data_IF_090666185284
#
_entry.id   IF_090666185284
#
_cell.length_a   1.000
_cell.length_b   1.000
_cell.length_c   1.000
_cell.angle_alpha   90.00
_cell.angle_beta   90.00
_cell.angle_gamma   90.00
#
_symmetry.space_group_name_H-M   'P 1'
#
loop_
_entity.id
_entity.type
_entity.pdbx_description
1 polymer ?
#
# COMPACT_ATOMS: atom_id res chain seq x y z
N UNK A 1 53.38 -18.63 73.99
CA UNK A 1 54.21 -17.56 74.69
C UNK A 1 53.24 -16.54 74.34
N UNK A 2 52.13 -16.32 75.56
CA UNK A 2 51.49 -14.83 75.62
C UNK A 2 51.16 -14.07 74.87
N UNK A 3 49.44 -13.65 74.68
CA UNK A 3 49.16 -12.16 75.07
C UNK A 3 48.89 -11.25 73.88
N UNK A 4 48.12 -10.52 73.76
CA UNK A 4 47.18 -10.26 74.49
C UNK A 4 45.56 -8.98 73.26
N UNK A 5 44.79 -9.24 73.35
CA UNK A 5 43.66 -8.20 72.89
C UNK A 5 43.85 -6.94 72.97
N UNK A 6 43.34 -5.60 72.40
CA UNK A 6 42.50 -5.18 72.86
C UNK A 6 41.53 -4.88 72.53
N UNK A 7 40.24 -4.61 72.81
CA UNK A 7 38.89 -3.59 72.48
C UNK A 7 39.14 -2.54 71.81
N UNK A 8 38.32 -1.62 71.33
CA UNK A 8 37.87 -0.47 71.45
C UNK A 8 36.76 -0.20 70.53
N UNK A 9 35.39 -0.18 70.95
CA UNK A 9 33.81 0.48 70.70
C UNK A 9 34.09 2.25 70.27
N UNK A 10 34.12 2.10 68.76
CA UNK A 10 32.65 3.56 69.10
C UNK A 10 32.09 3.79 67.59
N UNK A 11 31.13 3.66 67.51
CA UNK A 11 29.79 4.65 66.86
C UNK A 11 29.82 4.43 65.37
N UNK A 12 28.85 3.48 65.25
CA UNK A 12 27.93 3.24 63.88
C UNK A 12 26.13 4.32 63.95
N UNK A 13 26.09 5.67 63.89
CA UNK A 13 25.49 5.89 63.92
C UNK A 13 24.79 7.60 63.12
N UNK A 14 25.52 6.91 61.56
CA UNK A 14 25.15 8.26 60.70
C UNK A 14 24.60 7.76 58.98
N UNK A 15 24.32 6.41 59.32
CA UNK A 15 23.75 5.59 57.73
C UNK A 15 22.58 5.79 57.52
N UNK A 16 21.57 6.10 58.81
CA UNK A 16 19.71 5.51 58.22
C UNK A 16 19.08 6.67 57.79
N UNK A 17 19.52 7.63 57.42
CA UNK A 17 18.56 9.06 56.54
C UNK A 17 18.73 9.03 54.97
N UNK A 18 19.90 8.44 54.56
CA UNK A 18 20.41 8.38 52.71
C UNK A 18 19.59 7.76 52.35
N UNK A 19 19.12 6.29 52.49
CA UNK A 19 18.79 5.35 51.89
C UNK A 19 17.02 5.45 51.42
N UNK A 20 16.68 5.85 52.48
CA UNK A 20 15.21 6.67 52.15
C UNK A 20 14.83 7.44 51.32
N UNK A 21 15.48 8.52 51.00
CA UNK A 21 15.14 9.51 50.13
C UNK A 21 15.43 9.14 48.87
N UNK A 22 16.41 8.39 48.26
CA UNK A 22 16.55 7.50 47.11
C UNK A 22 15.94 6.79 46.46
N UNK A 23 15.09 5.79 47.46
CA UNK A 23 13.41 5.01 47.45
C UNK A 23 12.30 5.54 46.70
N UNK A 24 12.22 6.83 47.64
CA UNK A 24 11.42 7.30 47.29
C UNK A 24 11.15 8.51 45.57
N UNK A 25 12.42 8.90 45.61
CA UNK A 25 12.99 9.34 43.94
C UNK A 25 12.97 8.79 43.46
N UNK A 26 12.86 7.47 43.51
CA UNK A 26 12.75 6.24 42.67
C UNK A 26 11.41 6.08 42.09
N UNK A 27 10.61 5.79 43.66
CA UNK A 27 9.59 5.57 42.87
C UNK A 27 8.23 6.53 42.51
N UNK A 28 8.54 7.31 43.05
CA UNK A 28 8.08 9.02 42.37
C UNK A 28 8.21 9.31 40.97
N UNK A 29 9.51 9.34 40.33
CA UNK A 29 9.86 8.97 39.21
C UNK A 29 9.24 8.11 38.46
N UNK A 30 9.20 6.45 38.81
CA UNK A 30 8.68 5.49 38.23
C UNK A 30 7.20 6.04 38.33
N UNK A 31 6.10 6.50 39.41
CA UNK A 31 4.80 6.79 39.43
C UNK A 31 4.69 7.40 38.15
N UNK A 32 5.58 8.84 38.09
CA UNK A 32 5.38 10.00 37.34
C UNK A 32 5.05 9.65 35.64
N UNK A 33 6.77 8.67 35.16
CA UNK A 33 6.74 7.73 34.10
C UNK A 33 5.42 6.97 33.35
N UNK A 34 4.90 6.45 34.95
CA UNK A 34 3.43 6.01 34.36
C UNK A 34 2.15 6.52 34.07
N UNK A 35 2.09 7.73 34.43
CA UNK A 35 1.50 9.08 34.21
C UNK A 35 1.41 9.29 33.11
N UNK A 36 2.61 9.71 32.44
CA UNK A 36 3.33 9.93 31.36
C UNK A 36 2.67 8.99 30.07
N UNK A 37 3.10 7.88 30.63
CA UNK A 37 2.98 6.92 29.86
C UNK A 37 1.14 6.69 29.55
N UNK A 38 0.66 6.81 30.55
CA UNK A 38 -1.19 6.99 30.38
C UNK A 38 -1.32 8.56 29.64
N UNK A 39 -1.12 9.18 29.69
CA UNK A 39 -1.23 10.63 28.75
C UNK A 39 -0.81 10.59 27.31
N UNK A 40 0.42 9.96 27.55
CA UNK A 40 0.97 9.61 25.62
C UNK A 40 0.39 9.08 25.06
N UNK A 41 -0.78 7.78 25.48
CA UNK A 41 -1.45 7.05 24.71
C UNK A 41 -2.78 6.65 24.80
N UNK A 42 -3.86 8.14 25.10
CA UNK A 42 -4.88 8.00 25.03
C UNK A 42 -5.15 8.49 23.73
N UNK A 43 -5.57 7.59 23.01
CA UNK A 43 -6.32 7.54 21.27
C UNK A 43 -5.36 6.64 20.36
N UNK A 44 -4.61 5.77 20.69
CA UNK A 44 -3.16 5.15 20.31
C UNK A 44 -4.15 3.90 19.90
N UNK A 45 -4.87 3.54 18.34
CA UNK A 45 -5.60 2.14 18.36
C UNK A 45 -5.44 1.13 18.76
N UNK A 46 -4.27 0.67 18.70
CA UNK A 46 -3.84 -0.78 19.35
C UNK A 46 -3.73 -0.69 20.94
N UNK A 47 -4.37 0.30 21.71
CA UNK A 47 -5.05 0.30 22.85
C UNK A 47 -6.30 0.86 23.43
N UNK A 48 -7.36 0.98 22.26
CA UNK A 48 -8.67 0.86 22.65
C UNK A 48 -9.11 -0.07 22.76
N UNK A 49 -10.39 -0.22 23.84
CA UNK A 49 -11.00 -1.11 24.23
C UNK A 49 -12.17 -1.41 23.02
N UNK A 50 -11.64 -2.78 22.21
CA UNK A 50 -12.45 -2.84 20.99
C UNK A 50 -11.60 -2.51 19.58
N UNK A 51 -10.85 -2.00 20.06
CA UNK A 51 -9.50 -2.20 18.48
C UNK A 51 -9.16 -3.74 18.50
N UNK A 52 -10.41 -4.63 18.09
CA UNK A 52 -10.15 -5.87 17.15
C UNK A 52 -9.15 -4.86 15.91
N UNK A 53 -7.50 -5.34 16.09
CA UNK A 53 -6.94 -5.13 14.85
C UNK A 53 -7.37 -6.00 13.55
N UNK A 54 -8.61 -5.35 12.88
CA UNK A 54 -8.93 -6.07 11.96
C UNK A 54 -8.01 -6.16 11.17
N UNK A 55 -8.03 -7.52 10.67
CA UNK A 55 -6.98 -8.24 9.58
C UNK A 55 -7.66 -8.13 8.54
N UNK A 56 -7.83 -6.77 7.90
CA UNK A 56 -8.34 -6.47 6.39
C UNK A 56 -6.83 -6.55 5.44
N UNK A 57 -7.15 -6.95 4.39
CA UNK A 57 -5.93 -7.83 3.85
C UNK A 57 -5.80 -7.22 2.25
N UNK A 58 -5.37 -6.25 2.72
CA UNK A 58 -5.07 -4.98 1.28
C UNK A 58 -4.03 -3.56 1.58
N UNK A 59 -3.86 -3.31 0.51
CA UNK A 59 -2.94 -1.76 0.19
C UNK A 59 -2.93 -0.50 -0.25
N UNK A 60 -2.85 0.19 -0.11
CA UNK A 60 -2.79 1.37 -0.64
C UNK A 60 -2.27 2.66 -0.22
N UNK A 61 -2.21 3.93 -1.03
CA UNK A 61 -1.65 4.92 -1.06
C UNK A 61 -1.70 5.54 0.50
N UNK A 62 -0.50 5.73 0.98
CA UNK A 62 -1.10 7.04 2.37
C UNK A 62 -1.36 8.51 1.83
N UNK A 63 -2.60 8.93 1.93
CA UNK A 63 -2.94 9.86 1.45
C UNK A 63 -2.20 11.00 1.38
N UNK A 64 -1.56 11.66 0.75
CA UNK A 64 -0.79 13.26 1.17
C UNK A 64 -0.97 14.18 -0.16
N UNK A 65 0.06 14.83 -0.42
CA UNK A 65 -0.01 16.08 -1.19
C UNK A 65 0.45 15.07 -2.39
N UNK A 66 1.07 14.41 -2.28
CA UNK A 66 2.10 13.75 -3.55
C UNK A 66 0.76 12.56 -4.03
N UNK A 67 -0.31 11.97 -3.41
CA UNK A 67 -0.88 10.70 -3.67
C UNK A 67 -2.19 11.55 -2.48
N UNK A 68 -3.05 12.37 -3.51
CA UNK A 68 -4.25 12.60 -3.43
C UNK A 68 -5.22 12.29 -3.68
N UNK A 69 -6.53 11.91 -2.58
CA UNK A 69 -7.90 11.17 -3.00
C UNK A 69 -9.05 12.40 -3.90
N UNK A 70 -9.48 11.22 -4.25
CA UNK A 70 -10.38 11.97 -5.34
C UNK A 70 -11.99 12.66 -4.53
N UNK A 71 -12.61 13.71 -4.46
CA UNK A 71 -13.02 14.90 -3.47
C UNK A 71 -14.30 13.42 -3.96
N UNK A 72 -15.50 13.29 -2.54
CA UNK A 72 -16.87 12.95 -2.89
C UNK A 72 -17.16 11.73 -3.43
N UNK A 73 -15.93 10.69 -3.60
CA UNK A 73 -15.76 9.44 -3.96
C UNK A 73 -16.74 9.17 -5.04
N UNK A 74 -16.04 10.47 -5.89
CA UNK A 74 -16.05 10.43 -7.53
C UNK A 74 -15.11 11.10 -8.35
N UNK A 75 -14.41 9.65 -8.78
CA UNK A 75 -13.80 9.35 -10.27
C UNK A 75 -14.66 10.02 -11.38
N UNK A 76 -14.12 11.28 -11.72
CA UNK A 76 -15.00 12.12 -13.43
C UNK A 76 -14.02 11.82 -14.50
N UNK A 77 -14.60 11.03 -15.43
CA UNK A 77 -13.35 10.37 -16.22
C UNK A 77 -14.10 10.98 -17.46
N UNK A 78 -13.52 11.27 -18.54
CA UNK A 78 -13.56 11.29 -20.29
C UNK A 78 -12.82 10.29 -21.11
N UNK A 79 -13.10 10.13 -22.44
CA UNK A 79 -12.00 9.64 -23.08
C UNK A 79 -11.72 10.32 -24.19
N UNK A 80 -10.37 9.99 -24.42
CA UNK A 80 -9.44 10.60 -25.41
C UNK A 80 -9.99 11.10 -26.61
N UNK A 81 -10.94 10.39 -27.42
CA UNK A 81 -12.06 10.31 -28.48
C UNK A 81 -13.76 9.74 -28.10
N UNK A 82 -14.13 10.42 -29.51
CA UNK A 82 -15.44 9.77 -29.10
C UNK A 82 -15.42 8.36 -30.00
N UNK A 83 -14.62 8.58 -30.82
CA UNK A 83 -14.31 6.91 -31.69
C UNK A 83 -14.11 6.00 -30.14
N UNK A 84 -13.12 5.90 -29.01
CA UNK A 84 -12.89 4.82 -27.97
C UNK A 84 -13.76 5.28 -26.99
N UNK A 85 -14.85 6.39 -26.82
CA UNK A 85 -16.08 6.33 -26.20
C UNK A 85 -16.94 5.17 -27.03
N UNK A 86 -17.14 5.82 -27.75
CA UNK A 86 -18.05 4.33 -28.71
C UNK A 86 -17.43 2.68 -28.27
N UNK A 87 -16.16 2.60 -28.88
CA UNK A 87 -15.81 1.48 -28.39
C UNK A 87 -15.76 0.56 -26.74
N UNK A 88 -14.82 1.59 -26.24
CA UNK A 88 -15.21 0.88 -24.87
C UNK A 88 -15.72 1.50 -23.44
N UNK A 89 -16.58 1.87 -23.58
CA UNK A 89 -17.69 2.78 -22.70
C UNK A 89 -18.73 1.29 -21.87
N UNK A 90 -18.78 0.19 -22.86
CA UNK A 90 -19.48 -0.39 -22.30
C UNK A 90 -17.98 -1.36 -21.01
N UNK A 91 -17.34 -1.30 -22.23
CA UNK A 91 -16.22 -2.08 -20.92
C UNK A 91 -15.97 -1.52 -19.71
N UNK A 92 -15.92 -0.50 -19.60
CA UNK A 92 -15.58 0.80 -18.43
C UNK A 92 -16.50 0.16 -17.26
N UNK A 93 -17.85 0.51 -17.95
CA UNK A 93 -18.90 -0.02 -17.54
C UNK A 93 -19.11 -1.16 -16.90
N UNK A 94 -19.05 -2.22 -17.51
CA UNK A 94 -19.12 -3.72 -17.06
C UNK A 94 -18.17 -3.88 -15.59
N UNK A 95 -16.81 -3.21 -15.95
CA UNK A 95 -15.85 -3.52 -15.01
C UNK A 95 -16.52 -2.94 -13.95
N UNK A 96 -16.65 -1.30 -14.01
CA UNK A 96 -17.60 -0.73 -12.59
C UNK A 96 -18.36 -1.47 -12.10
N UNK A 97 -19.25 -1.95 -12.82
CA UNK A 97 -20.58 -3.15 -12.27
C UNK A 97 -19.69 -4.29 -11.30
N UNK A 98 -18.59 -4.62 -11.50
CA UNK A 98 -17.31 -5.77 -10.51
C UNK A 98 -17.56 -5.07 -9.61
N UNK A 99 -17.28 -4.06 -9.05
CA UNK A 99 -16.77 -3.47 -8.03
C UNK A 99 -18.22 -2.91 -7.23
N UNK A 100 -19.12 -2.76 -8.18
CA UNK A 100 -20.74 -2.93 -7.30
C UNK A 100 -21.01 -4.29 -6.93
N UNK A 101 -20.77 -5.16 -7.70
CA UNK A 101 -21.20 -6.64 -7.45
C UNK A 101 -20.39 -7.06 -6.42
N UNK A 102 -19.48 -6.66 -5.67
CA UNK A 102 -18.10 -7.01 -4.45
C UNK A 102 -18.73 -6.03 -3.47
N UNK A 103 -19.85 -5.47 -3.74
CA UNK A 103 -20.79 -4.88 -2.39
C UNK A 103 -20.49 -3.51 -2.19
N UNK A 104 -19.51 -2.62 -3.25
CA UNK A 104 -18.97 -1.03 -2.93
C UNK A 104 -20.64 -0.23 -2.68
N UNK A 105 -20.53 0.56 -2.04
CA UNK A 105 -21.86 1.70 -2.02
C UNK A 105 -21.38 2.31 -2.95
N UNK A 106 -23.11 2.76 -3.36
CA UNK A 106 -23.97 3.52 -4.67
C UNK A 106 -23.05 4.81 -4.28
N UNK A 107 -22.41 5.38 -3.21
CA UNK A 107 -21.88 6.53 -3.04
C UNK A 107 -20.23 6.74 -4.16
N UNK A 108 -19.70 5.50 -3.87
CA UNK A 108 -19.09 5.86 -4.90
C UNK A 108 -19.17 6.05 -6.42
N UNK A 109 -18.91 6.31 -7.09
CA UNK A 109 -19.72 6.89 -8.58
C UNK A 109 -18.11 6.96 -9.27
N UNK A 110 -18.22 6.09 -10.45
CA UNK A 110 -16.95 6.68 -11.54
C UNK A 110 -18.01 6.89 -12.68
N UNK A 111 -18.12 8.28 -13.39
CA UNK A 111 -18.99 8.87 -13.79
C UNK A 111 -17.87 9.79 -15.14
N UNK A 112 -19.20 9.89 -15.91
CA UNK A 112 -18.65 9.71 -17.31
C UNK A 112 -18.38 11.67 -17.75
N UNK A 113 -17.65 12.50 -17.75
CA UNK A 113 -18.27 13.93 -17.80
C UNK A 113 -17.50 14.30 -19.47
N UNK A 114 -17.96 15.55 -19.56
CA UNK A 114 -17.95 16.13 -20.70
C UNK A 114 -15.94 16.59 -20.86
N UNK A 115 -15.41 16.32 -22.41
CA UNK A 115 -14.35 16.52 -22.60
C UNK A 115 -13.68 17.64 -22.34
N UNK A 116 -14.40 18.71 -22.42
CA UNK A 116 -14.74 20.33 -22.04
C UNK A 116 -14.36 20.86 -20.79
N UNK A 117 -14.92 20.31 -20.14
CA UNK A 117 -15.21 20.48 -18.70
C UNK A 117 -13.81 19.83 -17.86
N UNK A 118 -13.22 18.53 -18.65
CA UNK A 118 -12.30 17.91 -17.98
C UNK A 118 -11.07 18.77 -18.50
N UNK A 119 -11.17 19.21 -19.53
CA UNK A 119 -10.00 19.75 -20.13
C UNK A 119 -9.74 21.40 -19.46
N UNK A 120 -11.00 21.97 -19.04
CA UNK A 120 -10.55 23.34 -17.76
C UNK A 120 -10.33 22.82 -16.40
N UNK A 121 -10.82 21.57 -16.11
CA UNK A 121 -9.73 21.30 -14.60
C UNK A 121 -9.32 19.79 -14.60
N UNK A 122 -8.01 19.83 -15.32
CA UNK A 122 -7.62 18.23 -15.75
C UNK A 122 -7.29 17.64 -13.93
N UNK A 123 -6.93 18.11 -13.34
CA UNK A 123 -6.56 17.55 -12.15
C UNK A 123 -7.71 16.90 -11.42
N UNK A 124 -9.38 17.65 -11.74
CA UNK A 124 -10.57 16.99 -11.39
C UNK A 124 -11.24 15.92 -12.24
N UNK A 125 -10.66 15.09 -13.11
CA UNK A 125 -10.77 14.15 -13.82
C UNK A 125 -10.08 13.05 -14.53
N UNK A 126 -10.32 12.08 -15.02
CA UNK A 126 -9.25 10.88 -15.35
C UNK A 126 -9.61 11.14 -16.63
N UNK A 127 -7.92 11.22 -17.21
CA UNK A 127 -8.40 11.21 -19.33
C UNK A 127 -8.03 9.57 -19.47
N UNK A 128 -9.34 8.71 -20.40
CA UNK A 128 -9.12 7.42 -20.55
C UNK A 128 -8.72 6.92 -21.84
N UNK A 129 -7.52 6.44 -22.07
CA UNK A 129 -7.06 6.11 -23.47
C UNK A 129 -7.39 5.05 -23.40
N UNK A 130 -7.58 4.61 -24.59
CA UNK A 130 -7.75 3.01 -24.96
C UNK A 130 -7.87 2.91 -26.50
N UNK A 131 -6.67 1.74 -27.00
CA UNK A 131 -6.29 1.41 -28.16
C UNK A 131 -6.38 0.35 -28.58
N UNK A 132 -6.40 -0.33 -29.71
CA UNK A 132 -5.67 -1.87 -30.02
C UNK A 132 -4.32 -1.75 -29.92
N UNK A 133 -3.25 -2.83 -29.88
CA UNK A 133 -2.03 -3.14 -29.87
C UNK A 133 -1.02 -3.95 -29.25
N UNK A 134 0.08 -3.92 -28.72
CA UNK A 134 0.52 -4.22 -27.79
C UNK A 134 -0.01 -4.56 -26.23
N UNK A 135 -0.15 -5.34 -25.49
CA UNK A 135 -0.84 -5.21 -24.45
C UNK A 135 -0.17 -4.57 -23.30
N UNK A 136 -0.58 -2.78 -22.80
CA UNK A 136 -0.30 -2.61 -22.14
C UNK A 136 -1.22 -1.59 -20.76
N UNK A 137 -1.51 -1.68 -19.74
CA UNK A 137 -2.02 -1.31 -18.74
C UNK A 137 -1.59 -0.49 -17.63
N UNK A 138 -2.26 0.43 -17.61
CA UNK A 138 -1.42 1.38 -16.45
C UNK A 138 -2.46 2.72 -16.29
N UNK A 139 -2.48 2.76 -15.18
CA UNK A 139 -3.19 3.71 -14.34
C UNK A 139 -2.72 4.61 -12.92
N UNK A 140 -2.83 5.81 -13.29
CA UNK A 140 -2.55 6.88 -11.87
C UNK A 140 -2.79 6.80 -10.93
N UNK A 141 -1.93 6.51 -9.79
CA UNK A 141 -2.70 6.48 -8.68
C UNK A 141 -3.53 7.36 -7.61
N UNK A 142 -4.55 7.02 -7.34
CA UNK A 142 -5.70 7.78 -7.05
C UNK A 142 -6.03 9.33 -8.02
N UNK A 143 -5.72 10.40 -7.22
CA UNK A 143 -5.33 11.89 -8.13
C UNK A 143 -3.93 12.11 -8.40
N UNK A 144 -2.81 11.31 -8.30
CA UNK A 144 -1.84 11.89 -8.97
C UNK A 144 -1.69 12.13 -10.32
N UNK A 145 -0.94 13.48 -10.59
CA UNK A 145 -0.45 13.46 -12.21
C UNK A 145 0.63 12.69 -13.01
N UNK A 146 0.73 12.10 -13.71
CA UNK A 146 2.01 11.34 -14.31
C UNK A 146 2.64 12.02 -15.58
N UNK A 147 3.50 11.74 -15.94
CA UNK A 147 4.69 11.80 -17.12
C UNK A 147 4.11 10.46 -17.89
N UNK A 148 4.34 10.94 -19.29
CA UNK A 148 4.55 12.44 -19.94
C UNK A 148 3.24 12.83 -19.87
N UNK A 149 1.95 12.59 -19.18
CA UNK A 149 0.67 13.01 -20.32
C UNK A 149 -0.09 14.62 -19.21
N UNK A 150 0.82 14.55 -17.77
CA UNK A 150 0.82 15.72 -17.08
C UNK A 150 -0.56 15.79 -16.56
N UNK A 151 -1.48 14.69 -16.39
CA UNK A 151 -2.67 15.00 -15.90
C UNK A 151 -3.44 13.25 -15.39
N UNK A 152 -4.33 13.14 -14.62
CA UNK A 152 -4.28 11.87 -14.22
C UNK A 152 -5.19 10.97 -15.21
N UNK A 153 -4.42 9.66 -15.83
CA UNK A 153 -4.73 8.96 -17.04
C UNK A 153 -4.89 7.60 -16.27
N UNK A 154 -5.33 6.45 -17.49
CA UNK A 154 -5.81 5.61 -17.31
C UNK A 154 -5.55 4.87 -18.51
N UNK A 155 -4.25 4.62 -18.64
CA UNK A 155 -4.16 4.25 -20.43
C UNK A 155 -4.32 2.24 -20.35
N UNK A 156 -5.23 1.80 -22.05
CA UNK A 156 -5.41 0.71 -21.89
C UNK A 156 -5.26 0.39 -23.33
N UNK A 157 -4.34 -0.36 -23.72
CA UNK A 157 -4.06 -1.13 -24.87
C UNK A 157 -4.13 -2.83 -24.97
N UNK A 158 -5.25 -3.03 -25.71
CA UNK A 158 -5.67 -4.34 -25.74
C UNK A 158 -4.97 -5.21 -27.14
N UNK A 159 -4.77 -6.60 -27.00
CA UNK A 159 -4.54 -6.91 -28.65
C UNK A 159 -5.77 -7.00 -29.44
N UNK A 160 -7.01 -7.34 -28.77
CA UNK A 160 -8.48 -7.18 -29.23
C UNK A 160 -8.90 -8.78 -29.01
N UNK A 161 -8.20 -9.59 -28.74
CA UNK A 161 -8.59 -11.57 -28.74
C UNK A 161 -9.32 -11.23 -27.09
N UNK A 162 -8.90 -10.93 -26.54
CA UNK A 162 -9.04 -11.17 -25.37
C UNK A 162 -11.10 -10.69 -25.04
N UNK A 163 -11.62 -11.53 -24.36
CA UNK A 163 -13.07 -11.71 -24.60
C UNK A 163 -13.95 -10.74 -23.43
N UNK A 164 -14.72 -10.60 -23.19
CA UNK A 164 -15.46 -8.99 -22.47
C UNK A 164 -15.38 -9.34 -21.19
N UNK A 165 -15.13 -10.50 -20.53
CA UNK A 165 -14.83 -10.48 -19.13
C UNK A 165 -13.29 -10.38 -18.51
N UNK A 166 -12.72 -10.86 -19.80
CA UNK A 166 -11.37 -10.60 -19.20
C UNK A 166 -11.01 -9.22 -19.63
N UNK A 167 -11.35 -8.42 -20.46
CA UNK A 167 -11.03 -7.11 -20.47
C UNK A 167 -11.85 -6.22 -19.31
N UNK A 168 -13.18 -6.78 -18.51
CA UNK A 168 -13.82 -6.49 -17.47
C UNK A 168 -12.93 -6.38 -16.29
N UNK A 169 -12.07 -7.32 -16.13
CA UNK A 169 -11.13 -7.67 -15.11
C UNK A 169 -10.05 -6.66 -15.51
N UNK A 170 -9.41 -6.52 -16.10
CA UNK A 170 -8.08 -5.76 -16.92
C UNK A 170 -8.75 -4.53 -16.20
N UNK A 171 -9.84 -3.92 -16.35
CA UNK A 171 -10.40 -2.64 -16.34
C UNK A 171 -10.62 -2.71 -14.89
N UNK A 172 -11.40 -3.30 -14.08
CA UNK A 172 -11.12 -3.34 -13.13
C UNK A 172 -10.14 -3.12 -12.10
N UNK A 173 -8.90 -3.59 -12.22
CA UNK A 173 -8.21 -3.33 -11.71
C UNK A 173 -7.24 -2.09 -11.82
N UNK A 174 -7.93 -1.82 -12.99
CA UNK A 174 -6.66 -0.15 -13.49
C UNK A 174 -7.83 0.73 -12.39
N UNK A 175 -9.28 0.87 -12.40
CA UNK A 175 -10.09 1.28 -11.71
C UNK A 175 -9.73 1.52 -10.51
N UNK A 176 -8.87 0.21 -9.83
CA UNK A 176 -8.82 0.29 -8.36
C UNK A 176 -7.25 0.66 -8.43
N UNK A 177 -6.42 1.22 -9.23
CA UNK A 177 -5.57 1.96 -9.26
C UNK A 177 -6.32 3.46 -9.15
N UNK A 178 -6.67 4.15 -10.45
CA UNK A 178 -7.61 5.27 -10.01
C UNK A 178 -8.01 5.54 -8.73
N UNK A 179 -8.45 4.60 -8.33
CA UNK A 179 -8.96 4.86 -7.01
C UNK A 179 -7.60 4.92 -5.52
N UNK A 180 -6.50 4.59 -6.23
CA UNK A 180 -5.45 4.50 -5.00
C UNK A 180 -5.46 3.39 -4.22
N UNK A 181 -5.56 1.86 -4.98
CA UNK A 181 -5.20 0.80 -4.44
C UNK A 181 -4.27 0.52 -5.10
N UNK A 182 -2.84 -0.36 -4.31
CA UNK A 182 -1.15 -0.71 -4.60
C UNK A 182 -1.63 -1.93 -4.69
N UNK A 183 -0.44 -2.91 -5.44
CA UNK A 183 -0.99 -4.37 -5.69
C UNK A 183 -0.81 -4.45 -4.35
N UNK A 184 -1.21 -5.83 -4.13
CA UNK A 184 -1.35 -6.73 -2.83
C UNK A 184 0.28 -7.08 -2.50
N UNK A 185 0.43 -8.22 -3.65
CA UNK A 185 1.71 -8.58 -3.33
C UNK A 185 3.20 -7.27 -3.10
N UNK A 186 2.79 -6.00 -3.52
CA UNK A 186 3.68 -4.77 -3.12
C UNK A 186 4.11 -4.58 -1.43
N UNK A 187 2.84 -5.26 -0.80
CA UNK A 187 3.24 -4.81 0.38
C UNK A 187 4.07 -4.85 1.18
N UNK A 188 5.07 -4.10 1.82
CA UNK A 188 6.25 -4.71 2.22
C UNK A 188 6.20 -5.57 3.49
N UNK A 189 5.49 -5.75 3.99
CA UNK A 189 5.35 -6.69 5.88
C UNK A 189 5.34 -8.39 4.87
N UNK A 190 4.99 -8.12 3.34
CA UNK A 190 4.92 -9.53 2.93
C UNK A 190 6.44 -10.05 2.60
N UNK A 191 7.53 -9.83 2.31
CA UNK A 191 8.71 -9.37 1.96
C UNK A 191 9.77 -9.81 3.36
N UNK A 192 11.03 -11.01 2.77
CA UNK A 192 11.89 -11.15 4.35
C UNK A 192 13.00 -11.34 2.96
N UNK A 193 13.65 -10.42 3.07
CA UNK A 193 14.78 -10.72 2.30
C UNK A 193 16.10 -11.37 2.57
N UNK A 194 16.88 -12.23 1.57
CA UNK A 194 17.73 -13.07 2.12
C UNK A 194 19.23 -12.21 1.35
N UNK A 195 20.16 -12.97 1.64
CA UNK A 195 21.36 -12.01 0.99
C UNK A 195 21.12 -12.36 -0.87
N UNK A 196 20.64 -13.49 -1.46
CA UNK A 196 20.08 -13.29 -2.70
C UNK A 196 18.21 -14.07 -2.86
N UNK A 197 17.75 -13.11 -3.51
CA UNK A 197 15.98 -13.61 -3.51
C UNK A 197 15.21 -13.47 -1.95
N UNK A 198 14.78 -14.23 -1.69
CA UNK A 198 13.76 -13.89 -0.70
C UNK A 198 13.83 -15.32 0.73
N UNK A 199 13.86 -15.07 1.56
CA UNK A 199 14.07 -15.82 2.85
C UNK A 199 12.32 -16.58 3.01
N UNK A 200 12.97 -17.80 3.81
CA UNK A 200 12.02 -18.82 3.71
C UNK A 200 10.65 -18.62 5.07
N UNK A 201 10.99 -17.50 5.65
CA UNK A 201 9.58 -16.76 6.52
C UNK A 201 9.20 -15.57 5.50
N UNK A 202 9.70 -14.59 4.72
CA UNK A 202 8.65 -14.12 3.68
C UNK A 202 7.93 -14.89 3.16
N UNK A 203 6.60 -14.26 3.25
CA UNK A 203 5.00 -14.88 2.38
C UNK A 203 5.42 -15.27 1.11
N UNK A 204 5.91 -14.53 0.10
CA UNK A 204 5.99 -14.48 -0.84
C UNK A 204 7.68 -14.95 -1.29
N UNK A 205 8.19 -15.68 -2.59
CA UNK A 205 9.42 -15.93 -2.83
C UNK A 205 9.31 -15.46 -4.20
N UNK A 206 10.21 -14.73 -4.88
CA UNK A 206 10.30 -13.98 -6.09
C UNK A 206 11.76 -14.14 -6.62
N UNK A 207 11.74 -14.50 -7.99
CA UNK A 207 12.99 -14.74 -8.67
C UNK A 207 13.32 -13.76 -9.70
N UNK A 208 14.01 -12.66 -9.41
CA UNK A 208 14.44 -11.55 -9.65
C UNK A 208 15.12 -12.41 -11.27
N UNK A 209 15.81 -13.49 -11.49
CA UNK A 209 16.45 -13.79 -12.71
C UNK A 209 15.35 -14.32 -13.64
N UNK A 210 14.08 -14.50 -13.02
CA UNK A 210 13.36 -14.82 -14.18
C UNK A 210 12.42 -13.66 -14.67
N UNK A 211 12.44 -12.55 -14.15
CA UNK A 211 11.95 -11.40 -14.64
C UNK A 211 12.37 -11.08 -16.02
N UNK A 212 11.52 -10.92 -17.14
CA UNK A 212 11.50 -10.04 -18.19
C UNK A 212 12.45 -8.78 -17.85
N UNK A 213 13.65 -8.73 -18.87
CA UNK A 213 14.61 -7.57 -18.87
C UNK A 213 16.12 -7.45 -17.71
N UNK A 214 15.91 -9.17 -17.35
CA UNK A 214 17.25 -9.49 -15.98
C UNK A 214 18.77 -9.03 -16.52
N UNK A 215 18.14 -10.14 -17.93
CA UNK A 215 19.57 -10.20 -18.78
C UNK A 215 20.11 -8.75 -18.88
N UNK A 216 19.23 -7.78 -19.67
CA UNK A 216 20.10 -6.33 -19.84
C UNK A 216 20.27 -6.08 -18.83
N UNK A 217 19.79 -6.31 -17.44
CA UNK A 217 20.46 -5.23 -16.73
C UNK A 217 21.35 -6.17 -15.71
N UNK A 218 21.55 -7.49 -15.77
CA UNK A 218 22.68 -8.03 -15.36
C UNK A 218 24.14 -7.31 -16.00
N UNK A 219 23.81 -7.15 -17.08
CA UNK A 219 25.07 -6.67 -18.36
C UNK A 219 25.68 -5.64 -17.97
N UNK A 220 24.76 -4.64 -16.84
CA UNK A 220 25.32 -3.00 -16.53
C UNK A 220 25.81 -3.15 -14.64
N UNK A 221 25.77 -4.79 -14.48
CA UNK A 221 26.71 -4.89 -12.89
C UNK A 221 28.15 -5.52 -13.36
N UNK A 222 29.33 -5.25 -13.24
CA UNK A 222 30.13 -6.12 -12.92
C UNK A 222 30.46 -6.70 -11.78
N UNK A 223 29.50 -6.80 -11.25
CA UNK A 223 29.93 -8.05 -9.63
C UNK A 223 28.02 -8.15 -9.80
N UNK A 224 27.31 -9.18 -10.12
CA UNK A 224 26.05 -9.95 -9.97
C UNK A 224 25.34 -9.12 -8.65
N UNK A 225 25.76 -9.48 -7.04
CA UNK A 225 25.91 -9.31 -6.01
C UNK A 225 24.85 -8.28 -5.92
N UNK A 226 25.12 -7.34 -6.49
CA UNK A 226 24.83 -6.25 -6.46
C UNK A 226 23.45 -5.33 -6.92
N UNK A 227 22.70 -6.59 -7.75
CA UNK A 227 21.43 -6.97 -8.39
C UNK A 227 20.92 -7.09 -7.13
N UNK A 228 21.16 -7.58 -6.16
CA UNK A 228 20.04 -7.61 -4.89
C UNK A 228 21.08 -7.10 -3.62
N UNK A 229 21.33 -6.46 -3.95
CA UNK A 229 22.09 -5.06 -2.77
C UNK A 229 20.65 -4.40 -2.31
N UNK A 230 20.89 -3.67 -0.83
CA UNK A 230 19.64 -3.18 -0.47
C UNK A 230 18.94 -1.63 -1.66
N UNK A 231 20.01 -1.14 -2.61
CA UNK A 231 19.73 -0.51 -3.64
C UNK A 231 19.94 -0.93 -4.57
N UNK A 232 19.81 -2.25 -4.81
CA UNK A 232 19.58 -3.32 -6.09
C UNK A 232 18.96 -3.06 -6.86
N UNK A 233 18.50 -3.36 -8.36
CA UNK A 233 17.31 -3.36 -8.95
C UNK A 233 16.40 -4.83 -8.95
N UNK A 234 16.60 -5.47 -8.16
CA UNK A 234 15.91 -6.47 -7.74
C UNK A 234 15.28 -6.53 -6.11
N UNK A 235 15.37 -5.43 -5.48
CA UNK A 235 14.71 -4.97 -4.57
C UNK A 235 14.40 -3.62 -3.69
N UNK A 236 15.10 -2.58 -4.64
CA UNK A 236 14.65 -1.28 -4.98
C UNK A 236 13.93 -0.91 -6.20
N UNK A 237 12.56 -0.55 -6.03
CA UNK A 237 11.51 0.01 -6.99
C UNK A 237 12.00 1.11 -7.56
N UNK A 238 12.61 1.90 -7.23
CA UNK A 238 12.91 3.09 -8.11
C UNK A 238 14.44 2.92 -8.81
N UNK A 239 15.18 1.89 -8.09
CA UNK A 239 16.16 1.37 -8.80
C UNK A 239 15.64 0.63 -9.84
N UNK A 240 14.67 -0.60 -10.02
CA UNK A 240 14.50 -1.16 -11.50
C UNK A 240 13.78 -0.39 -12.09
N UNK A 241 12.90 0.62 -11.78
CA UNK A 241 12.49 1.31 -12.95
C UNK A 241 13.48 2.66 -13.36
N UNK A 242 14.52 2.94 -12.82
CA UNK A 242 15.34 3.53 -13.71
C UNK A 242 16.50 3.20 -14.66
N UNK A 243 16.44 1.61 -14.48
CA UNK A 243 17.30 0.88 -15.51
C UNK A 243 16.30 0.44 -16.29
N UNK A 244 14.86 0.59 -16.41
CA UNK A 244 13.76 0.17 -16.92
C UNK A 244 13.34 -1.44 -17.14
N UNK A 245 13.67 -1.72 -15.29
CA UNK A 245 13.44 -3.47 -15.31
C UNK A 245 12.04 -3.73 -14.62
N UNK A 246 11.29 -4.13 -15.50
CA UNK A 246 9.82 -5.14 -14.23
C UNK A 246 9.88 -5.24 -13.74
N UNK A 247 10.98 -5.53 -12.84
CA UNK A 247 11.10 -5.87 -11.43
C UNK A 247 10.21 -4.68 -10.42
N UNK A 248 10.45 -3.54 -10.90
CA UNK A 248 9.19 -2.35 -10.47
C UNK A 248 8.16 -2.43 -10.20
N UNK A 249 7.35 -3.77 -10.99
CA UNK A 249 6.25 -3.73 -10.88
C UNK A 249 5.99 -4.69 -9.56
N UNK A 250 6.68 -5.78 -9.61
CA UNK A 250 7.18 -7.24 -8.50
C UNK A 250 7.11 -6.74 -7.09
N UNK A 251 8.21 -5.89 -7.15
CA UNK A 251 8.85 -5.51 -6.00
C UNK A 251 8.38 -4.85 -4.99
N UNK A 252 8.10 -4.66 -3.64
CA UNK A 252 7.75 -4.14 -2.37
C UNK A 252 7.48 -2.39 -2.87
N UNK A 253 6.25 -1.75 -2.86
CA UNK A 253 6.10 -0.65 -2.76
C UNK A 253 7.08 0.57 -1.58
N UNK A 254 7.52 0.98 -2.44
CA UNK A 254 8.52 1.93 -1.50
C UNK A 254 8.51 3.34 -1.05
N UNK A 255 7.39 3.56 -1.35
CA UNK A 255 6.56 5.19 -0.47
C UNK A 255 5.68 4.68 0.20
N UNK A 256 5.25 5.92 1.12
CA UNK A 256 4.58 5.86 1.72
C UNK A 256 3.09 5.25 1.55
N UNK A 257 2.25 3.94 2.56
CA UNK A 257 1.57 3.64 2.30
C UNK A 257 0.57 3.65 3.65
N UNK A 258 -0.51 2.68 3.55
CA UNK A 258 -1.47 2.16 4.65
C UNK A 258 -1.53 1.14 4.36
N UNK A 259 -2.02 0.10 5.27
CA UNK A 259 -1.95 -1.14 5.39
C UNK A 259 -2.97 -1.43 6.17
N UNK A 260 -3.86 -2.82 7.25
CA UNK A 260 -4.27 -3.19 8.01
C UNK A 260 -3.15 -4.20 8.94
N UNK A 261 -2.80 -4.66 7.86
CA UNK A 261 -1.57 -6.13 8.40
C UNK A 261 -1.58 -6.05 10.15
N UNK A 262 -1.13 -6.94 10.82
CA UNK A 262 -0.18 -6.47 12.27
C UNK A 262 1.19 -6.77 11.11
N UNK A 263 2.26 -6.40 12.43
CA UNK A 263 4.11 -6.22 12.01
C UNK A 263 4.60 -7.68 11.88
N UNK A 264 3.54 -8.72 11.95
CA UNK A 264 3.92 -10.06 11.22
C UNK A 264 3.00 -10.45 10.69
N UNK A 265 2.88 -10.78 9.24
CA UNK A 265 1.04 -11.06 8.34
C UNK A 265 1.58 -12.35 8.63
N UNK A 266 0.29 -13.34 8.43
CA UNK A 266 0.50 -14.74 7.94
C UNK A 266 -0.22 -14.96 6.66
N UNK A 267 0.14 -15.71 5.58
CA UNK A 267 -0.36 -16.44 4.59
C UNK A 267 -2.14 -15.65 4.37
N UNK A 268 -2.66 -16.53 5.06
CA UNK A 268 -4.29 -16.12 5.35
C UNK A 268 -4.78 -14.60 5.58
N UNK A 269 -3.40 -13.29 6.22
CA UNK A 269 -4.06 -12.41 6.14
C UNK A 269 -4.01 -11.50 4.83
N UNK A 270 -3.65 -12.53 3.36
CA UNK A 270 -3.39 -12.07 2.00
C UNK A 270 -4.27 -12.52 1.14
N UNK A 271 -4.68 -11.01 0.48
CA UNK A 271 -5.93 -11.80 -0.45
C UNK A 271 -5.04 -12.13 -1.27
N UNK A 272 -5.09 -13.51 -1.53
CA UNK A 272 -4.35 -13.89 -2.70
C UNK A 272 -5.43 -13.97 -4.13
N UNK A 273 -7.00 -14.01 -3.80
CA UNK A 273 -7.70 -13.58 -5.08
C UNK A 273 -8.08 -12.27 -5.21
N UNK A 274 -7.48 -11.01 -4.67
CA UNK A 274 -7.72 -9.92 -4.61
C UNK A 274 -7.18 -9.62 -6.37
N UNK A 275 -8.11 -8.59 -7.12
CA UNK A 275 -8.60 -8.10 -8.18
C UNK A 275 -6.64 -7.34 -8.56
N UNK A 276 -6.19 -6.78 -7.07
CA UNK A 276 -4.65 -6.32 -7.11
C UNK A 276 -3.54 -6.88 -7.20
N UNK A 277 -3.73 -8.42 -6.63
CA UNK A 277 -2.60 -9.30 -7.03
C UNK A 277 -2.22 -9.66 -8.58
N UNK A 278 -0.73 -9.64 -9.17
CA UNK A 278 -0.14 -10.30 -9.91
C UNK A 278 -0.17 -11.69 -10.09
N UNK A 279 -0.53 -12.29 -11.09
CA UNK A 279 -0.34 -14.29 -10.63
C UNK A 279 1.45 -14.25 -11.31
N UNK A 280 1.58 -15.67 -10.65
CA UNK A 280 2.81 -16.28 -10.41
C UNK A 280 3.86 -15.70 -11.86
N UNK A 281 3.40 -16.03 -13.20
CA UNK A 281 3.98 -15.60 -14.28
C UNK A 281 3.51 -14.06 -14.92
N UNK A 282 3.53 -13.33 -14.51
CA UNK A 282 3.21 -11.50 -14.31
C UNK A 282 4.89 -11.45 -14.84
N UNK A 283 5.26 -10.62 -15.81
CA UNK A 283 6.46 -10.20 -16.62
C UNK A 283 7.63 -11.44 -16.50
N UNK A 284 7.43 -12.63 -16.74
CA UNK A 284 8.35 -13.57 -16.94
C UNK A 284 8.94 -13.80 -18.31
N UNK A 285 10.18 -13.95 -18.26
CA UNK A 285 10.86 -14.21 -19.28
C UNK A 285 10.22 -15.12 -19.99
N UNK A 286 10.32 -15.61 -21.32
CA UNK A 286 10.07 -16.91 -21.58
C UNK A 286 10.89 -17.95 -21.65
N UNK A 287 10.48 -19.08 -21.53
CA UNK A 287 11.51 -20.21 -21.49
C UNK A 287 11.86 -20.58 -22.71
N UNK A 288 12.78 -21.67 -22.91
CA UNK A 288 13.12 -22.37 -24.03
C UNK A 288 12.03 -23.29 -24.98
N UNK A 289 10.66 -23.17 -24.13
CA UNK A 289 9.22 -23.79 -25.07
C UNK A 289 8.39 -22.79 -25.02
N UNK A 290 9.07 -21.01 -24.90
CA UNK A 290 7.92 -20.24 -24.77
C UNK A 290 6.63 -19.81 -23.78
N UNK A 291 6.83 -20.37 -22.49
CA UNK A 291 6.48 -20.15 -21.61
C UNK A 291 6.53 -19.64 -20.75
N UNK A 292 5.80 -18.50 -20.34
CA UNK A 292 6.15 -17.61 -19.12
C UNK A 292 6.70 -17.91 -18.19
N UNK A 293 8.17 -17.79 -17.47
CA UNK A 293 8.87 -18.38 -16.05
C UNK A 293 7.87 -17.81 -15.38
N UNK A 294 7.93 -18.53 -13.87
CA UNK A 294 6.83 -17.97 -12.51
C UNK A 294 8.37 -16.99 -11.91
N UNK A 295 7.79 -16.02 -11.47
CA UNK A 295 8.36 -14.71 -11.20
C UNK A 295 8.19 -14.29 -9.64
N UNK A 296 6.83 -15.11 -8.99
CA UNK A 296 6.84 -14.59 -7.86
C UNK A 296 5.29 -15.81 -7.34
N UNK A 297 5.68 -16.38 -6.20
CA UNK A 297 5.05 -17.87 -5.75
C UNK A 297 4.69 -17.50 -4.24
N UNK A 298 3.45 -18.12 -3.80
CA UNK A 298 3.24 -18.11 -2.42
C UNK A 298 4.35 -19.19 -1.53
N UNK A 299 5.04 -18.37 -0.50
CA UNK A 299 5.78 -19.21 -0.26
C UNK A 299 5.27 -20.27 0.61
N UNK A 300 4.23 -20.46 1.29
CA UNK A 300 3.38 -21.76 1.26
C UNK A 300 3.42 -22.83 0.27
N UNK A 301 3.93 -23.75 0.77
CA UNK A 301 3.97 -25.04 -0.41
C UNK A 301 4.42 -24.55 -1.95
N UNK A 302 5.19 -23.29 -2.37
CA UNK A 302 5.64 -22.78 -3.59
C UNK A 302 4.15 -23.03 -4.25
N UNK A 303 2.87 -22.52 -4.06
CA UNK A 303 2.38 -22.27 -4.65
C UNK A 303 1.89 -21.31 -5.65
N UNK A 304 1.69 -21.47 -6.59
CA UNK A 304 1.00 -20.51 -8.36
C UNK A 304 0.53 -19.56 -7.16
N UNK A 305 0.06 -18.44 -7.62
CA UNK A 305 -0.85 -17.25 -7.47
C UNK A 305 -1.98 -17.11 -8.74
N UNK A 306 -2.75 -17.85 -8.29
CA UNK A 306 -3.76 -17.93 -10.05
C UNK A 306 -4.15 -16.09 -10.27
N UNK A 307 -4.45 -16.17 -11.65
CA UNK A 307 -5.31 -14.75 -11.95
C UNK A 307 -6.38 -14.45 -11.53
N UNK A 308 -6.17 -13.19 -11.46
CA UNK A 308 -7.53 -12.76 -10.25
C UNK A 308 -8.93 -13.06 -11.17
N UNK A 309 -9.90 -13.68 -10.71
CA UNK A 309 -11.47 -13.69 -10.88
C UNK A 309 -12.44 -12.89 -10.75
N UNK A 310 -12.27 -11.97 -10.06
CA UNK A 310 -13.29 -11.04 -10.06
C UNK A 310 -12.73 -9.57 -9.18
N UNK A 311 -13.51 -9.02 -8.79
CA UNK A 311 -13.02 -7.71 -7.70
C UNK A 311 -13.59 -8.32 -6.23
N UNK A 312 -12.86 -8.42 -5.05
CA UNK A 312 -12.96 -9.16 -3.44
C UNK A 312 -13.93 -8.37 -2.46
N UNK A 313 -14.13 -9.00 -1.78
CA UNK A 313 -14.88 -7.77 -0.90
C UNK A 313 -13.46 -7.05 -0.23
N UNK A 314 -12.69 -7.58 0.02
CA UNK A 314 -11.32 -7.14 0.79
C UNK A 314 -10.79 -5.95 -0.40
N UNK A 315 -10.95 -6.00 -1.58
CA UNK A 315 -10.76 -4.93 -2.65
C UNK A 315 -11.65 -3.50 -1.94
N UNK A 316 -12.88 -3.59 -1.83
CA UNK A 316 -13.51 -2.90 -0.96
C UNK A 316 -13.87 -2.22 0.13
N UNK A 317 -13.29 -3.27 0.80
CA UNK A 317 -12.59 -2.76 2.24
C UNK A 317 -11.73 -1.79 2.14
N UNK A 318 -10.36 -1.98 1.35
CA UNK A 318 -9.27 -0.91 0.92
C UNK A 318 -9.76 -0.08 0.56
N UNK A 319 -10.53 0.02 -0.92
CA UNK A 319 -11.16 1.36 -0.75
C UNK A 319 -12.06 2.16 -0.08
N UNK A 320 -12.81 1.59 0.99
CA UNK A 320 -13.58 2.06 2.16
C UNK A 320 -12.64 2.54 3.17
N UNK A 321 -11.85 1.80 3.39
CA UNK A 321 -10.65 2.56 4.42
C UNK A 321 -9.66 3.88 4.48
N UNK A 322 -9.21 3.68 2.85
CA UNK A 322 -8.84 4.70 1.83
C UNK A 322 -9.89 5.85 2.11
N UNK A 323 -11.12 5.80 1.94
CA UNK A 323 -11.83 6.92 1.84
C UNK A 323 -12.67 7.26 3.10
N UNK A 324 -13.19 6.33 3.84
CA UNK A 324 -13.30 6.44 5.19
C UNK A 324 -12.72 5.79 6.17
N UNK A 325 -11.65 6.46 7.10
CA UNK A 325 -10.49 6.05 7.63
C UNK A 325 -10.89 5.31 9.15
N UNK A 326 -11.31 4.44 9.49
CA UNK A 326 -11.73 3.80 10.79
C UNK A 326 -10.71 4.00 12.21
N UNK A 327 -9.84 3.57 11.41
CA UNK A 327 -8.27 3.41 12.22
C UNK A 327 -6.92 4.33 11.93
N UNK A 328 -7.16 5.47 12.42
CA UNK A 328 -5.73 6.18 12.23
C UNK A 328 -4.49 5.56 12.41
N UNK A 329 -3.37 5.28 11.54
CA UNK A 329 -1.55 5.69 12.37
C UNK A 329 -1.57 7.27 12.83
N UNK A 330 -0.93 7.37 14.00
CA UNK A 330 -0.44 8.91 14.29
C UNK A 330 -0.04 9.34 13.05
N UNK A 331 -1.10 10.43 12.66
CA UNK A 331 -0.97 11.44 11.55
C UNK A 331 0.20 12.86 12.11
N UNK A 332 1.19 12.96 11.50
CA UNK A 332 1.87 14.03 11.36
C UNK A 332 1.14 15.10 11.83
N UNK A 333 0.05 15.32 10.57
CA UNK A 333 -0.64 16.61 10.46
C UNK A 333 -2.44 16.42 10.79
N UNK A 334 -2.88 17.07 11.21
CA UNK A 334 -4.63 16.85 11.99
C UNK A 334 -5.22 17.04 10.52
N UNK A 335 -6.35 16.72 10.49
CA UNK A 335 -7.31 16.89 9.41
C UNK A 335 -8.03 18.42 9.46
N UNK A 336 -7.83 18.61 10.14
CA UNK A 336 -8.53 20.46 10.24
C UNK A 336 -7.14 21.19 9.73
N UNK A 337 -6.12 20.71 9.65
CA UNK A 337 -4.76 21.47 9.16
C UNK A 337 -5.48 21.90 7.75
N UNK A 338 -5.65 22.78 7.28
CA UNK A 338 -5.52 23.40 5.92
C UNK A 338 -4.90 23.17 4.97
N UNK A 339 -3.14 22.79 5.48
CA UNK A 339 -2.36 21.64 4.64
C UNK A 339 -2.48 20.27 4.38
N UNK A 340 -3.82 19.83 4.94
CA UNK A 340 -3.77 18.24 4.88
C UNK A 340 -4.26 17.87 4.17
N UNK A 341 -4.41 16.82 3.15
CA UNK A 341 -4.63 16.13 1.63
C UNK A 341 -6.07 15.92 2.24
N UNK A 342 -6.51 15.65 3.67
CA UNK A 342 -8.11 15.37 3.83
C UNK A 342 -9.05 17.03 4.28
N UNK A 343 -8.20 17.69 4.40
CA UNK A 343 -8.82 18.82 4.90
C UNK A 343 -10.03 19.38 4.11
N UNK A 344 -10.20 18.82 2.85
CA UNK A 344 -11.69 19.13 2.43
C UNK A 344 -12.84 18.43 2.86
N UNK A 345 -12.51 16.97 2.90
CA UNK A 345 -13.02 16.02 3.92
C UNK A 345 -13.76 16.66 5.13
N UNK A 346 -12.37 16.87 5.84
CA UNK A 346 -12.77 17.39 6.95
C UNK A 346 -13.90 18.78 7.54
N UNK A 347 -13.95 19.47 6.29
CA UNK A 347 -14.59 20.96 6.10
C UNK A 347 -15.73 20.13 5.86
N UNK A 348 -16.21 18.94 4.88
CA UNK A 348 -17.59 18.80 4.81
C UNK A 348 -18.16 17.94 6.06
N UNK A 349 -17.68 17.57 6.85
CA UNK A 349 -17.55 16.70 8.02
C UNK A 349 -18.26 17.60 9.14
N UNK A 350 -17.48 19.05 9.18
CA UNK A 350 -17.86 19.58 9.86
C UNK A 350 -19.89 20.13 9.61
N UNK A 351 -19.76 20.77 8.16
CA UNK A 351 -20.93 21.67 8.03
C UNK A 351 -22.00 20.09 7.96
N UNK A 352 -22.06 19.20 7.98
CA UNK A 352 -22.98 17.77 8.22
C UNK A 352 -22.92 17.71 9.64
N UNK A 353 -22.38 18.14 10.53
CA UNK A 353 -22.53 17.56 12.04
C UNK A 353 -23.46 19.30 12.34
N UNK A 354 -24.58 18.94 12.10
CA UNK A 354 -25.60 19.71 12.80
C UNK A 354 -25.38 19.27 14.38
N UNK A 355 -24.96 20.48 14.95
CA UNK A 355 -24.72 21.32 16.58
C UNK A 355 -26.06 21.33 16.69
N UNK A 356 -27.00 20.34 17.41
CA UNK A 356 -28.00 20.84 17.88
C UNK A 356 -27.70 21.61 18.89
N UNK A 357 -27.98 22.73 18.46
CA UNK A 357 -27.90 24.02 19.74
C UNK A 357 -29.02 23.91 20.43
#
# INVERSE_FOLDING_TARGET
MTHNFPKSIRSLRWLSMGIIATGFVMKLFFLLSLLFASLSNAGHSAWEAGATTFTSEWIHIDPSFDFPTWPHETIRYYFNTPQMKTEFANDIRAAWQLWYAAGLPETFRFIEYSRTRCEAAPDDCLLIIAEYGAPSFFTSLGRQRIDPWDRNVMYLAFEGTEDEHDKALIIAHEIGHAWGLLHEHQNPLFWQWAFRGTRSDSLVQFYCENVLGFDEVEHEFNNTLLLWAEDGPCRDQARAYEFGFLASEMIPWGPRYQQPHRLWPHDYDVDWDSIMIYESHSFGADDEHGNKQLTLVRTKDLQVIPEPGTVTELDVFGMLHLYHPRYGKFREVFHNDPTSAWYAVFKDKIKNCLIKT
#
